data_IF_276147360867
#
_entry.id   IF_276147360867
#
_cell.length_a   1.000
_cell.length_b   1.000
_cell.length_c   1.000
_cell.angle_alpha   90.00
_cell.angle_beta   90.00
_cell.angle_gamma   90.00
#
_symmetry.space_group_name_H-M   'P 1'
#
loop_
_entity.id
_entity.type
_entity.pdbx_description
1 polymer ?
#
# COMPACT_ATOMS: atom_id res chain seq x y z
N UNK A 1 -5.12 -23.39 0.35
CA UNK A 1 -5.84 -22.31 -0.13
C UNK A 1 -6.73 -21.54 0.40
N UNK A 2 -6.51 -19.85 0.50
CA UNK A 2 -7.82 -19.36 0.87
C UNK A 2 -9.07 -19.54 0.14
N UNK A 3 -10.21 -19.38 1.21
CA UNK A 3 -11.41 -19.97 0.53
C UNK A 3 -12.07 -18.39 0.29
N UNK A 4 -11.28 -17.39 -0.30
CA UNK A 4 -11.70 -16.40 -0.67
C UNK A 4 -10.78 -16.32 -2.00
N UNK A 5 -9.70 -16.51 -2.62
CA UNK A 5 -9.17 -16.19 -3.87
C UNK A 5 -9.08 -17.70 -4.69
N UNK A 6 -10.09 -18.00 -5.47
CA UNK A 6 -10.09 -18.85 -6.13
C UNK A 6 -9.48 -18.59 -7.88
N UNK A 7 -8.50 -19.48 -8.17
CA UNK A 7 -8.08 -19.28 -9.29
C UNK A 7 -8.56 -20.06 -10.65
N UNK A 8 -8.42 -19.65 -11.85
CA UNK A 8 -9.01 -20.09 -12.94
C UNK A 8 -8.23 -21.48 -13.55
N UNK A 9 -8.56 -22.19 -13.95
CA UNK A 9 -7.74 -23.81 -14.44
C UNK A 9 -7.16 -23.38 -15.70
N UNK A 10 -5.83 -23.80 -16.01
CA UNK A 10 -5.19 -23.38 -17.24
C UNK A 10 -4.63 -21.79 -17.55
N UNK A 11 -4.55 -20.89 -16.54
CA UNK A 11 -4.06 -20.33 -16.21
C UNK A 11 -2.52 -19.89 -16.53
N UNK A 12 -2.13 -18.57 -16.85
CA UNK A 12 -0.52 -18.40 -17.14
C UNK A 12 0.16 -17.54 -15.87
N UNK A 13 1.33 -17.61 -15.76
CA UNK A 13 2.01 -16.85 -14.31
C UNK A 13 2.47 -15.93 -14.84
N UNK A 14 2.03 -14.55 -14.36
CA UNK A 14 2.88 -13.02 -14.88
C UNK A 14 3.77 -13.48 -13.63
N UNK A 15 5.36 -12.75 -14.43
CA UNK A 15 6.67 -12.71 -13.30
C UNK A 15 6.02 -11.33 -12.85
N UNK A 16 6.90 -11.70 -10.95
CA UNK A 16 6.30 -10.67 -9.77
C UNK A 16 7.31 -9.53 -10.58
N UNK A 17 6.56 -8.48 -10.68
CA UNK A 17 7.47 -6.91 -10.10
C UNK A 17 7.57 -6.17 -9.14
N UNK A 18 7.17 -4.68 -9.39
CA UNK A 18 7.47 -3.62 -8.24
C UNK A 18 6.82 -3.82 -6.90
N UNK A 19 5.75 -4.77 -7.59
CA UNK A 19 4.60 -4.69 -6.69
C UNK A 19 4.67 -5.46 -4.98
N UNK A 20 6.05 -6.69 -5.50
CA UNK A 20 6.10 -7.37 -4.90
C UNK A 20 7.26 -7.11 -3.67
N UNK A 21 8.19 -6.18 -3.97
CA UNK A 21 8.74 -5.24 -3.55
C UNK A 21 8.22 -4.42 -2.63
N UNK A 22 7.74 -3.57 -2.80
CA UNK A 22 6.68 -2.72 -2.27
C UNK A 22 6.26 -3.34 -1.29
N UNK A 23 5.25 -4.13 -1.16
CA UNK A 23 4.49 -4.78 -0.17
C UNK A 23 5.60 -5.74 1.17
N UNK A 24 6.64 -6.09 0.75
CA UNK A 24 7.52 -6.59 1.59
C UNK A 24 8.66 -5.47 2.36
N UNK A 25 8.80 -4.70 1.37
CA UNK A 25 9.38 -3.65 2.29
C UNK A 25 8.46 -2.38 3.23
N UNK A 26 7.35 -2.53 2.97
CA UNK A 26 6.19 -1.75 3.45
C UNK A 26 5.98 -1.89 4.84
N UNK A 27 6.07 -3.35 5.60
CA UNK A 27 6.09 -3.38 7.35
C UNK A 27 7.40 -2.35 7.80
N UNK A 28 8.77 -2.45 7.52
CA UNK A 28 9.96 -2.05 7.75
C UNK A 28 9.63 -0.56 7.56
N UNK A 29 9.18 0.19 6.31
CA UNK A 29 8.85 1.25 5.66
C UNK A 29 8.27 2.02 7.02
N UNK A 30 6.91 1.45 7.84
CA UNK A 30 6.20 2.29 8.21
C UNK A 30 7.08 2.35 9.16
N UNK A 31 7.72 1.45 10.15
CA UNK A 31 8.21 1.40 11.52
C UNK A 31 9.71 2.16 11.33
N UNK A 32 10.10 2.46 10.20
CA UNK A 32 11.58 3.01 10.17
C UNK A 32 11.15 4.22 9.71
N UNK A 33 10.33 5.05 9.31
CA UNK A 33 9.81 6.24 8.77
C UNK A 33 8.85 6.85 10.30
N UNK A 34 8.22 6.10 11.04
CA UNK A 34 7.78 6.74 12.16
C UNK A 34 8.36 7.28 13.06
N UNK A 35 9.76 6.13 13.23
CA UNK A 35 10.76 6.60 13.94
C UNK A 35 11.68 7.56 13.57
N UNK A 36 11.79 7.78 12.52
CA UNK A 36 12.61 9.37 12.05
C UNK A 36 11.73 10.11 11.92
N UNK A 37 10.51 10.26 11.78
CA UNK A 37 9.85 11.14 12.17
C UNK A 37 9.38 11.93 13.09
N UNK A 38 9.65 10.95 14.26
CA UNK A 38 9.34 11.33 15.87
C UNK A 38 10.54 11.65 16.18
N UNK A 39 11.94 11.66 15.63
CA UNK A 39 13.28 12.09 16.30
C UNK A 39 13.42 13.52 16.25
N UNK A 40 12.90 14.81 15.55
CA UNK A 40 12.87 15.66 15.99
C UNK A 40 11.89 16.44 17.12
N UNK A 41 10.89 15.33 17.72
CA UNK A 41 10.27 15.85 18.83
C UNK A 41 10.99 15.78 19.96
N UNK A 42 11.74 14.08 20.10
CA UNK A 42 12.96 14.04 21.32
C UNK A 42 13.86 14.73 21.24
N UNK A 43 14.38 15.14 20.23
CA UNK A 43 15.05 16.19 20.07
C UNK A 43 15.24 17.80 20.75
N UNK A 44 13.90 18.18 20.30
CA UNK A 44 13.02 19.37 20.65
C UNK A 44 12.92 19.51 22.16
N UNK A 45 12.72 18.63 23.11
CA UNK A 45 13.01 18.42 24.29
C UNK A 45 13.77 18.53 25.49
N UNK A 46 15.09 18.22 24.41
CA UNK A 46 16.15 18.78 25.07
C UNK A 46 16.88 20.03 24.75
N UNK A 47 16.80 20.37 23.52
CA UNK A 47 17.43 21.73 22.87
C UNK A 47 16.45 22.84 22.67
N UNK A 48 15.23 23.25 23.50
CA UNK A 48 14.03 24.47 22.88
C UNK A 48 13.47 24.38 24.38
N UNK A 49 13.12 25.91 24.15
CA UNK A 49 11.81 26.08 24.99
C UNK A 49 10.54 25.49 24.84
N UNK A 50 9.57 26.02 25.71
CA UNK A 50 8.18 25.34 25.78
C UNK A 50 7.34 25.32 24.96
N UNK A 51 7.50 26.99 24.51
CA UNK A 51 6.67 27.46 23.30
C UNK A 51 7.10 26.98 21.45
N UNK A 52 7.98 26.34 21.75
CA UNK A 52 8.95 26.02 20.33
C UNK A 52 9.25 24.16 20.05
N UNK A 53 8.35 23.77 21.57
CA UNK A 53 8.27 22.44 21.96
C UNK A 53 6.75 21.68 20.75
N UNK A 54 6.00 23.12 21.04
CA UNK A 54 4.12 22.35 20.88
C UNK A 54 4.25 22.75 19.60
N UNK A 55 4.75 24.08 18.82
CA UNK A 55 4.78 23.89 17.15
C UNK A 55 5.47 22.57 16.45
N UNK A 56 6.71 22.31 17.23
CA UNK A 56 7.48 20.84 16.49
C UNK A 56 6.34 20.15 16.59
N UNK A 57 6.15 19.48 18.01
CA UNK A 57 5.09 18.07 18.30
C UNK A 57 3.88 18.53 17.42
N UNK A 58 3.25 19.77 17.37
CA UNK A 58 1.97 19.61 16.07
C UNK A 58 2.29 19.35 14.54
N UNK A 59 3.74 19.80 14.27
CA UNK A 59 4.47 19.35 12.74
C UNK A 59 4.35 18.18 12.92
N UNK A 60 5.22 17.07 13.43
CA UNK A 60 5.96 15.91 13.83
C UNK A 60 4.42 14.87 13.69
N UNK A 61 3.18 15.55 14.69
CA UNK A 61 2.05 14.67 14.69
C UNK A 61 1.29 14.67 13.17
N UNK A 62 1.21 15.70 12.61
CA UNK A 62 0.28 16.21 11.35
C UNK A 62 1.34 15.16 10.15
N UNK A 63 2.62 15.14 10.23
CA UNK A 63 3.64 14.37 9.41
C UNK A 63 3.77 12.96 9.36
N UNK A 64 3.50 12.65 10.80
CA UNK A 64 3.70 10.95 11.21
C UNK A 64 2.05 10.79 10.42
N UNK A 65 0.97 11.01 10.73
CA UNK A 65 -0.19 11.37 10.13
C UNK A 65 0.12 11.11 8.35
N UNK A 66 -0.02 11.92 8.10
CA UNK A 66 0.56 12.29 6.83
C UNK A 66 1.05 10.90 5.95
N UNK A 67 2.51 10.76 6.76
CA UNK A 67 2.59 9.63 6.21
C UNK A 67 2.44 8.23 5.94
N UNK A 68 2.25 8.23 7.54
CA UNK A 68 0.91 6.74 7.42
C UNK A 68 -0.26 6.56 6.47
N UNK A 69 -0.97 7.55 6.05
CA UNK A 69 -1.69 7.64 4.89
C UNK A 69 -0.99 7.61 3.39
N UNK A 70 -0.10 8.17 3.10
CA UNK A 70 1.07 7.77 1.91
C UNK A 70 1.45 6.30 1.96
N UNK A 71 2.00 5.75 3.18
CA UNK A 71 2.39 3.93 2.66
C UNK A 71 1.00 3.58 2.74
N UNK A 72 -0.06 3.83 3.60
CA UNK A 72 -1.30 2.36 3.31
C UNK A 72 -1.74 3.20 2.03
N UNK A 73 -2.16 3.78 1.32
CA UNK A 73 -2.42 4.23 -0.44
C UNK A 73 -1.37 3.55 -1.09
N UNK A 74 0.19 3.66 -0.90
CA UNK A 74 1.07 2.92 -2.05
C UNK A 74 1.20 1.18 -1.65
N UNK A 75 0.85 0.65 0.10
CA UNK A 75 0.33 -0.51 -0.23
C UNK A 75 -0.91 -1.16 -0.94
N UNK A 76 -2.26 -0.13 -0.82
CA UNK A 76 -3.48 -0.26 -1.59
C UNK A 76 -3.05 -0.93 -2.74
N UNK A 77 -2.38 0.08 -3.58
CA UNK A 77 -1.84 0.69 -5.18
C UNK A 77 -1.58 -1.00 -5.46
N UNK A 78 0.01 -1.64 -4.58
CA UNK A 78 0.45 -2.84 -4.86
C UNK A 78 -0.60 -3.78 -4.33
N UNK A 79 -1.23 -4.00 -3.69
CA UNK A 79 -2.26 -4.78 -3.58
C UNK A 79 -2.95 -5.19 -4.45
N UNK A 80 -3.66 -4.13 -5.34
CA UNK A 80 -4.53 -3.74 -6.27
C UNK A 80 -3.44 -4.27 -7.56
N UNK A 81 -2.26 -4.11 -7.94
CA UNK A 81 -1.54 -4.66 -8.98
C UNK A 81 -1.24 -5.91 -9.02
N UNK A 82 -0.92 -6.72 -7.56
CA UNK A 82 -0.55 -7.56 -6.95
C UNK A 82 -1.79 -8.69 -7.68
N UNK A 83 -2.93 -8.13 -7.68
CA UNK A 83 -4.36 -8.85 -7.59
C UNK A 83 -4.94 -8.97 -9.09
N UNK A 84 -4.31 -7.58 -9.58
CA UNK A 84 -4.77 -7.45 -11.39
C UNK A 84 -3.80 -8.56 -12.37
N UNK A 85 -2.57 -8.35 -11.98
CA UNK A 85 -1.64 -9.43 -12.44
C UNK A 85 -1.75 -10.57 -11.78
N UNK A 86 -2.33 -11.28 -10.81
CA UNK A 86 -2.00 -11.88 -9.81
C UNK A 86 -2.29 -13.56 -10.83
N UNK A 87 -2.38 -14.88 -9.90
CA UNK A 87 -2.89 -16.03 -10.77
C UNK A 87 -3.79 -16.00 -10.82
N UNK A 88 -4.60 -15.72 -12.06
CA UNK A 88 -5.62 -15.12 -12.72
C UNK A 88 -7.06 -15.58 -11.82
N UNK A 89 -7.19 -14.58 -10.81
CA UNK A 89 -8.06 -14.54 -9.66
C UNK A 89 -9.83 -15.05 -9.97
N UNK A 90 -10.36 -15.55 -9.52
CA UNK A 90 -11.94 -15.54 -10.57
C UNK A 90 -12.00 -14.09 -9.96
N UNK A 91 -12.53 -13.85 -11.65
CA UNK A 91 -13.26 -12.29 -10.84
C UNK A 91 -15.04 -12.84 -10.99
N UNK A 92 -16.10 -11.51 -10.71
CA UNK A 92 -17.47 -12.09 -10.69
C UNK A 92 -17.85 -12.72 -11.99
N UNK A 93 -18.26 -13.68 -12.12
CA UNK A 93 -18.73 -14.18 -13.41
C UNK A 93 -19.86 -13.62 -14.03
N UNK A 94 -19.83 -12.71 -15.30
CA UNK A 94 -20.61 -12.62 -15.71
C UNK A 94 -21.08 -12.87 -17.16
N UNK A 95 -22.27 -13.81 -17.53
CA UNK A 95 -22.28 -14.34 -19.50
C UNK A 95 -21.86 -13.04 -19.90
N UNK A 96 -21.14 -13.66 -20.45
CA UNK A 96 -20.40 -12.61 -21.92
C UNK A 96 -21.26 -12.59 -22.68
N UNK A 97 -21.85 -11.74 -23.29
CA UNK A 97 -22.89 -11.70 -24.50
C UNK A 97 -22.06 -11.16 -25.66
N UNK A 98 -21.27 -12.26 -25.84
CA UNK A 98 -20.34 -12.25 -26.97
C UNK A 98 -20.76 -12.47 -28.47
N UNK A 99 -20.58 -11.35 -29.30
CA UNK A 99 -20.89 -11.95 -30.67
C UNK A 99 -19.73 -12.49 -31.27
N UNK A 100 -19.82 -13.34 -31.73
CA UNK A 100 -18.34 -14.23 -32.81
C UNK A 100 -18.27 -13.57 -34.04
N UNK A 101 -19.29 -12.57 -34.52
CA UNK A 101 -19.66 -11.89 -35.37
C UNK A 101 -19.57 -10.40 -35.29
N UNK A 102 -18.69 -9.56 -35.65
CA UNK A 102 -19.86 -7.56 -35.96
C UNK A 102 -21.12 -8.15 -36.58
N UNK A 103 -21.73 -7.46 -35.40
CA UNK A 103 -23.43 -6.57 -35.78
C UNK A 103 -23.18 -5.80 -37.00
N UNK A 104 -23.51 -6.22 -38.20
CA UNK A 104 -23.72 -4.99 -39.28
C UNK A 104 -25.19 -4.73 -39.24
#
# INVERSE_FOLDING_TARGET
MSRFLKKLPGYQVCEPGLERTILRELPQLIFLGMLAIREPSVLARVLLSTQKQKMIDIVVIGTEIFYLAMIVTLGIGACIVMLAKGPAYVADAYPLVDSDRPKI
#
